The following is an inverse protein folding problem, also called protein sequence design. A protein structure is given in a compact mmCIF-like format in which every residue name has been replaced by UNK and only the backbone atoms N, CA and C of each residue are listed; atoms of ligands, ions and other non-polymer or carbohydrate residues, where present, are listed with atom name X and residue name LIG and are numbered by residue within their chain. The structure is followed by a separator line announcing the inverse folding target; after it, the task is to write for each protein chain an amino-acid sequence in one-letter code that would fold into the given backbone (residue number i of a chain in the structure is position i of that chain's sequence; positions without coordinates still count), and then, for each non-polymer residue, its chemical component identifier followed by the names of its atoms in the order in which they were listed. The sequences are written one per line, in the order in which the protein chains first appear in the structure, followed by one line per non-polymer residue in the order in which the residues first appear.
data_IF_754757002214
#
_entry.id   IF_754757002214
#
_cell.length_a   1.000
_cell.length_b   1.000
_cell.length_c   1.000
_cell.angle_alpha   90.00
_cell.angle_beta   90.00
_cell.angle_gamma   90.00
#
_symmetry.space_group_name_H-M   'P 1'
#
loop_
_entity.id
_entity.type
_entity.pdbx_description
1 polymer ?
#
# COMPACT_ATOMS: atom_id res chain seq x y z
N UNK A 1 -27.87 28.51 43.86
CA UNK A 1 -26.31 29.37 43.38
C UNK A 1 -25.61 28.39 44.50
N UNK A 2 -25.41 28.07 45.75
CA UNK A 2 -24.45 27.54 46.40
C UNK A 2 -23.87 26.13 46.53
N UNK A 3 -24.77 24.88 46.01
CA UNK A 3 -24.68 23.52 45.56
C UNK A 3 -23.66 23.45 44.62
N UNK A 4 -23.93 25.05 43.46
CA UNK A 4 -22.58 24.55 42.13
C UNK A 4 -20.97 24.87 42.63
N UNK A 5 -21.09 25.96 43.57
CA UNK A 5 -19.85 26.69 44.27
C UNK A 5 -18.96 25.50 45.13
N UNK A 6 -19.89 24.79 46.15
CA UNK A 6 -19.63 23.22 46.62
C UNK A 6 -18.82 22.42 45.58
N UNK A 7 -19.49 22.55 44.49
CA UNK A 7 -18.79 21.37 43.52
C UNK A 7 -17.45 21.71 42.89
N UNK A 8 -17.74 23.12 42.14
CA UNK A 8 -16.56 23.74 42.23
C UNK A 8 -15.31 23.23 43.10
N UNK A 9 -15.42 23.89 44.15
CA UNK A 9 -14.01 23.59 45.32
C UNK A 9 -14.05 22.40 45.68
N UNK A 10 -14.99 21.31 45.53
CA UNK A 10 -14.09 19.54 45.86
C UNK A 10 -13.58 19.43 44.69
N UNK A 11 -13.70 19.82 43.29
CA UNK A 11 -13.50 19.47 42.07
C UNK A 11 -11.64 19.93 42.03
N UNK A 12 -11.94 21.05 42.46
CA UNK A 12 -10.22 21.57 42.82
C UNK A 12 -9.26 21.33 43.65
N UNK A 13 -9.94 20.68 45.03
CA UNK A 13 -9.38 19.50 46.12
C UNK A 13 -8.95 18.33 45.73
N UNK A 14 -9.50 18.07 44.91
CA UNK A 14 -9.53 16.47 44.29
C UNK A 14 -8.58 16.83 43.02
N UNK A 15 -8.13 18.18 42.03
CA UNK A 15 -7.06 17.88 41.20
C UNK A 15 -6.07 18.53 42.37
N UNK A 16 -5.86 19.45 43.51
CA UNK A 16 -4.92 19.91 43.91
C UNK A 16 -4.31 18.58 44.70
N UNK A 17 -4.85 18.07 45.02
CA UNK A 17 -4.41 16.28 45.83
C UNK A 17 -3.96 14.85 45.35
N UNK A 18 -4.63 15.01 43.81
CA UNK A 18 -3.96 14.30 42.89
C UNK A 18 -2.50 14.82 42.18
N UNK A 19 -2.27 16.33 42.09
CA UNK A 19 -1.11 17.03 41.55
C UNK A 19 -0.03 16.47 43.16
N UNK A 20 -0.24 16.48 44.25
CA UNK A 20 0.58 16.08 45.35
C UNK A 20 1.37 14.86 45.45
N UNK A 21 0.14 14.12 44.76
CA UNK A 21 0.99 12.59 44.46
C UNK A 21 1.68 12.30 43.95
N UNK A 22 1.81 12.75 42.53
CA UNK A 22 2.77 12.73 41.24
C UNK A 22 4.00 13.36 41.95
N UNK A 23 4.37 13.37 43.09
CA UNK A 23 6.07 14.14 43.15
C UNK A 23 7.28 13.00 43.95
N UNK A 24 6.72 11.83 43.56
CA UNK A 24 7.44 10.78 44.71
C UNK A 24 7.66 9.76 43.79
N UNK A 25 7.58 9.73 42.39
CA UNK A 25 7.90 8.12 41.48
C UNK A 25 9.48 8.71 41.16
N UNK A 26 10.29 7.91 41.69
CA UNK A 26 11.90 7.85 41.63
C UNK A 26 11.62 7.73 39.89
N UNK A 27 12.17 8.65 39.63
CA UNK A 27 12.98 9.22 37.74
C UNK A 27 13.79 7.77 37.35
N UNK A 28 13.15 6.60 37.44
CA UNK A 28 13.75 6.05 36.57
C UNK A 28 14.21 6.90 34.91
N UNK A 29 15.31 6.63 34.97
CA UNK A 29 16.64 7.36 33.81
C UNK A 29 16.07 6.84 32.29
N UNK A 30 15.00 7.47 32.02
CA UNK A 30 14.39 6.75 30.48
C UNK A 30 16.37 7.31 29.55
N UNK A 31 16.50 5.74 29.80
CA UNK A 31 17.50 5.83 28.26
C UNK A 31 16.77 5.83 27.27
N UNK A 32 17.25 6.78 26.55
CA UNK A 32 16.67 7.62 25.45
C UNK A 32 16.52 5.57 24.23
N UNK A 33 15.63 5.69 23.49
CA UNK A 33 15.45 4.38 22.86
C UNK A 33 16.95 4.37 22.00
N UNK A 34 17.08 3.15 22.38
CA UNK A 34 18.63 3.28 21.04
C UNK A 34 17.80 3.33 19.71
N UNK A 35 18.41 4.41 18.51
CA UNK A 35 18.26 4.00 17.39
C UNK A 35 18.19 2.93 16.92
N UNK A 36 16.72 2.62 16.91
CA UNK A 36 16.21 1.65 15.83
C UNK A 36 17.49 0.88 14.90
N UNK A 37 17.76 -0.37 14.36
CA UNK A 37 18.27 -0.53 13.61
C UNK A 37 18.63 0.83 12.29
N UNK A 38 19.60 1.56 12.00
CA UNK A 38 19.78 2.51 11.22
C UNK A 38 18.92 1.94 9.89
N UNK A 39 17.92 2.30 9.72
CA UNK A 39 17.34 2.34 8.41
C UNK A 39 19.07 2.24 6.99
N UNK A 40 18.80 1.40 6.51
CA UNK A 40 19.46 1.44 5.38
C UNK A 40 19.85 2.54 5.14
N UNK A 41 20.35 3.38 4.67
CA UNK A 41 19.93 4.42 3.78
C UNK A 41 20.51 4.27 2.67
N UNK A 42 18.82 3.69 2.04
CA UNK A 42 18.77 3.18 1.23
C UNK A 42 18.89 4.17 -0.35
N UNK A 43 19.64 5.57 0.20
CA UNK A 43 20.23 6.47 -1.09
C UNK A 43 22.03 6.51 -1.46
N UNK A 44 22.29 5.55 -0.41
CA UNK A 44 24.07 5.02 -0.91
C UNK A 44 23.96 3.90 -1.74
N UNK A 45 24.15 3.88 -3.36
CA UNK A 45 24.70 3.04 -3.84
C UNK A 45 23.87 1.83 -4.41
N UNK A 46 22.57 2.21 -4.87
CA UNK A 46 21.89 1.07 -5.42
C UNK A 46 21.72 1.35 -6.90
N UNK A 47 21.81 0.76 -8.01
CA UNK A 47 22.00 1.04 -9.29
C UNK A 47 20.22 1.37 -9.76
N UNK A 48 20.32 3.21 -9.47
CA UNK A 48 19.05 3.61 -9.95
C UNK A 48 18.92 3.20 -11.30
N UNK A 49 17.59 2.47 -11.85
CA UNK A 49 17.55 1.78 -12.90
C UNK A 49 16.23 3.03 -13.16
N UNK A 50 16.50 4.05 -14.40
CA UNK A 50 15.92 4.94 -14.72
C UNK A 50 14.65 4.30 -16.07
N UNK A 51 12.93 5.02 -16.05
CA UNK A 51 12.30 4.42 -16.50
C UNK A 51 11.79 4.86 -17.16
N UNK A 52 12.03 4.01 -18.50
CA UNK A 52 11.70 4.82 -20.20
C UNK A 52 10.36 5.46 -20.25
N UNK A 53 10.29 6.81 -19.93
CA UNK A 53 8.98 7.40 -20.09
C UNK A 53 7.93 7.15 -21.18
N UNK A 54 8.81 6.80 -22.36
CA UNK A 54 8.05 6.11 -23.86
C UNK A 54 7.22 5.15 -23.34
N UNK A 55 8.09 4.12 -22.47
CA UNK A 55 7.51 3.19 -22.32
C UNK A 55 6.38 2.84 -21.36
N UNK A 56 6.92 3.76 -20.22
CA UNK A 56 5.43 3.83 -19.15
C UNK A 56 4.63 4.87 -19.66
N UNK A 57 3.99 5.19 -20.83
CA UNK A 57 3.23 6.10 -21.17
C UNK A 57 2.68 4.95 -22.30
N UNK A 58 3.67 4.13 -23.17
CA UNK A 58 2.60 3.11 -24.32
C UNK A 58 1.24 2.18 -23.11
N UNK A 59 2.04 2.31 -21.52
CA UNK A 59 1.80 1.62 -20.35
C UNK A 59 0.59 2.06 -19.98
N UNK A 60 0.31 3.24 -20.48
CA UNK A 60 -0.54 4.06 -19.50
C UNK A 60 -0.33 4.09 -18.05
N UNK A 61 1.03 4.58 -17.69
CA UNK A 61 1.49 4.79 -16.54
C UNK A 61 1.61 6.36 -16.64
N UNK A 62 0.94 7.08 -16.08
CA UNK A 62 1.00 8.71 -16.29
C UNK A 62 1.07 9.35 -15.11
N UNK A 63 1.64 8.81 -14.03
CA UNK A 63 1.39 9.84 -12.85
C UNK A 63 3.12 10.47 -12.51
N UNK A 64 3.97 9.59 -13.47
CA UNK A 64 5.42 10.08 -13.63
C UNK A 64 5.44 11.58 -13.90
N UNK A 65 4.55 11.25 -15.39
CA UNK A 65 5.33 13.04 -15.68
C UNK A 65 3.95 14.08 -15.02
N UNK A 66 4.55 15.15 -14.48
CA UNK A 66 3.73 16.14 -13.69
C UNK A 66 2.27 17.11 -14.35
N UNK A 67 3.04 17.09 -15.58
CA UNK A 67 2.10 18.07 -16.82
C UNK A 67 1.20 17.20 -17.29
N UNK A 68 1.12 15.75 -16.61
CA UNK A 68 -0.08 14.85 -17.47
C UNK A 68 -1.55 15.19 -16.99
N UNK A 69 -2.27 15.38 -18.10
CA UNK A 69 -3.76 15.54 -17.80
C UNK A 69 -4.56 14.18 -17.18
N UNK A 70 -3.82 13.14 -17.16
CA UNK A 70 -4.45 11.97 -16.83
C UNK A 70 -4.27 11.93 -15.47
N UNK A 71 -3.19 12.48 -14.90
CA UNK A 71 -2.62 12.31 -13.32
C UNK A 71 -3.48 12.52 -12.25
N UNK A 72 -4.64 14.13 -12.62
CA UNK A 72 -5.51 14.04 -11.80
C UNK A 72 -6.22 13.23 -10.69
N UNK A 73 -7.05 12.42 -11.90
CA UNK A 73 -7.91 11.75 -11.43
C UNK A 73 -7.05 10.28 -9.89
N UNK A 74 -5.51 10.28 -10.05
CA UNK A 74 -4.93 9.16 -9.35
C UNK A 74 -4.27 10.23 -8.00
N UNK A 75 -4.45 11.43 -8.62
CA UNK A 75 -3.53 12.20 -7.47
C UNK A 75 -4.86 12.52 -6.07
N UNK A 76 -6.10 12.36 -6.78
CA UNK A 76 -7.43 12.36 -5.75
C UNK A 76 -7.73 10.82 -5.45
N UNK A 77 -7.09 9.95 -6.21
CA UNK A 77 -7.31 8.79 -5.68
C UNK A 77 -6.42 8.73 -4.49
N UNK A 78 -5.20 9.06 -5.06
CA UNK A 78 -4.29 8.88 -3.11
C UNK A 78 -4.43 9.77 -2.47
N UNK A 79 -5.67 10.97 -2.31
CA UNK A 79 -5.43 11.81 -1.14
C UNK A 79 -6.66 10.67 -0.41
N UNK A 80 -6.90 10.16 -0.93
CA UNK A 80 -8.55 9.95 -0.55
C UNK A 80 -8.17 8.25 -0.05
N UNK A 81 -7.32 7.49 -0.33
CA UNK A 81 -6.73 6.56 0.71
C UNK A 81 -5.85 6.52 1.41
N UNK A 82 -4.66 7.73 1.16
CA UNK A 82 -3.80 7.99 1.88
C UNK A 82 -4.51 8.72 3.53
N UNK A 83 -5.45 9.49 3.16
CA UNK A 83 -6.80 10.08 4.15
C UNK A 83 -7.36 8.51 4.94
N UNK A 84 -8.15 8.04 4.33
CA UNK A 84 -8.32 7.04 4.77
C UNK A 84 -7.58 5.54 5.54
N UNK A 85 -6.56 5.39 4.99
CA UNK A 85 -5.41 4.56 5.69
C UNK A 85 -5.06 5.49 6.64
N UNK A 86 -4.68 6.45 6.86
CA UNK A 86 -4.21 7.25 8.09
C UNK A 86 -5.39 7.18 9.63
N UNK A 87 -6.44 7.46 8.71
CA UNK A 87 -7.45 7.40 9.73
C UNK A 87 -7.50 6.39 10.83
N UNK A 88 -7.31 4.64 9.67
CA UNK A 88 -7.05 3.42 10.42
C UNK A 88 -5.71 2.65 11.09
N UNK A 89 -5.15 3.75 10.58
CA UNK A 89 -3.73 3.50 11.06
C UNK A 89 -3.37 1.71 10.34
N UNK A 90 -3.52 2.07 8.69
CA UNK A 90 -3.47 1.03 8.02
C UNK A 90 -2.29 1.69 7.25
N UNK A 91 -1.08 0.56 6.82
CA UNK A 91 0.18 0.69 6.16
C UNK A 91 -0.28 -0.29 4.84
N UNK A 92 -0.92 -1.64 4.59
CA UNK A 92 -0.74 -2.43 3.94
C UNK A 92 -2.08 -2.32 2.85
N UNK A 93 -2.33 -2.47 1.41
CA UNK A 93 -3.14 -2.09 0.63
C UNK A 93 -2.76 -3.08 -0.51
N UNK A 94 -3.95 -4.18 -0.43
CA UNK A 94 -4.33 -4.82 -1.37
C UNK A 94 -5.17 -4.48 -2.41
N UNK A 95 -4.56 -4.32 -3.42
CA UNK A 95 -5.36 -3.83 -5.04
C UNK A 95 -5.93 -5.16 -5.77
N UNK A 96 -6.83 -5.04 -5.78
CA UNK A 96 -7.71 -6.60 -6.86
C UNK A 96 -8.77 -6.07 -7.92
N UNK A 97 -9.19 -7.19 -8.25
CA UNK A 97 -10.53 -6.93 -9.39
C UNK A 97 -11.41 -8.34 -9.67
N UNK A 98 -12.85 -7.75 -9.69
CA UNK A 98 -13.93 -8.94 -10.40
C UNK A 98 -12.96 -9.23 -11.17
N UNK A 99 -12.86 -9.53 -12.16
CA UNK A 99 -12.50 -10.33 -13.73
C UNK A 99 -10.85 -9.75 -13.85
N UNK A 100 -10.28 -10.39 -14.99
CA UNK A 100 -8.94 -10.09 -15.53
C UNK A 100 -9.35 -9.03 -16.59
N UNK A 101 -8.14 -8.12 -17.04
CA UNK A 101 -8.02 -7.42 -17.63
C UNK A 101 -9.09 -6.04 -16.80
N UNK A 102 -9.53 -5.86 -16.36
CA UNK A 102 -9.78 -4.40 -15.34
C UNK A 102 -9.15 -3.15 -15.26
N UNK A 103 -7.12 -3.74 -15.22
CA UNK A 103 -6.34 -2.78 -15.02
C UNK A 103 -6.06 -2.39 -14.03
N UNK A 104 -6.24 -3.66 -12.70
CA UNK A 104 -5.73 -3.64 -11.78
C UNK A 104 -3.91 -3.08 -11.66
N UNK A 105 -3.18 -3.90 -12.18
CA UNK A 105 -1.74 -3.20 -12.08
C UNK A 105 -1.44 -1.79 -13.02
N UNK A 106 -2.05 -1.43 -13.76
CA UNK A 106 -2.20 0.42 -14.00
C UNK A 106 -2.31 0.94 -13.44
N UNK A 107 -3.37 0.71 -12.16
CA UNK A 107 -3.83 1.53 -11.33
C UNK A 107 -3.35 1.56 -9.95
N UNK A 108 -3.30 0.32 -9.76
CA UNK A 108 -1.61 -0.41 -8.25
C UNK A 108 -0.49 0.34 -8.65
N UNK A 109 0.44 0.68 -10.28
CA UNK A 109 1.47 0.99 -9.87
C UNK A 109 1.23 2.62 -10.39
N UNK A 110 0.24 3.57 -10.89
CA UNK A 110 -0.13 4.98 -11.10
C UNK A 110 -0.20 5.08 -10.01
N UNK A 111 -0.95 4.74 -8.83
CA UNK A 111 -1.57 4.84 -7.49
C UNK A 111 0.08 4.93 -6.51
N UNK A 112 1.08 3.66 -6.59
CA UNK A 112 1.82 3.44 -6.13
C UNK A 112 3.09 4.95 -6.12
N UNK A 113 3.04 5.27 -7.49
CA UNK A 113 3.67 6.53 -7.70
C UNK A 113 3.40 7.44 -7.50
N UNK A 114 2.04 7.79 -7.60
CA UNK A 114 1.24 9.09 -6.91
C UNK A 114 1.49 9.32 -5.28
N UNK A 115 1.57 8.12 -4.59
CA UNK A 115 1.77 8.00 -3.43
C UNK A 115 3.21 8.16 -3.00
N UNK A 116 4.27 7.81 -3.71
CA UNK A 116 5.64 8.34 -3.60
C UNK A 116 5.62 9.65 -3.86
N UNK A 117 5.12 10.19 -4.37
CA UNK A 117 4.99 11.94 -4.72
C UNK A 117 4.99 12.85 -3.72
N UNK A 118 4.16 12.05 -2.80
CA UNK A 118 4.32 12.91 -1.50
C UNK A 118 5.05 12.52 -0.72
N UNK A 119 5.69 14.74 0.01
CA UNK A 119 7.24 14.30 0.58
C UNK A 119 7.28 13.53 1.44
N UNK A 120 6.24 13.12 2.81
CA UNK A 120 6.31 12.28 3.71
C UNK A 120 6.24 10.62 3.59
N UNK A 121 5.91 10.36 2.38
CA UNK A 121 5.75 8.86 2.48
C UNK A 121 6.44 8.12 1.59
N UNK A 122 6.89 7.22 1.67
CA UNK A 122 7.21 6.03 0.51
C UNK A 122 6.24 5.17 -0.07
N UNK A 123 6.67 4.83 -0.94
CA UNK A 123 5.84 3.39 -1.99
C UNK A 123 6.26 2.46 -2.18
N UNK A 124 6.36 0.87 -1.39
CA UNK A 124 6.57 -0.27 -1.62
C UNK A 124 5.54 -0.65 -3.38
N UNK A 125 5.62 -0.83 -4.11
CA UNK A 125 4.81 -1.76 -4.99
C UNK A 125 4.97 -3.30 -5.08
N UNK A 126 4.48 -4.12 -4.84
CA UNK A 126 4.85 -5.63 -4.75
C UNK A 126 4.20 -6.33 -5.79
N UNK A 127 4.63 -7.25 -7.08
CA UNK A 127 3.80 -7.87 -7.59
C UNK A 127 3.43 -9.19 -6.72
N UNK A 128 2.45 -9.58 -6.20
CA UNK A 128 1.90 -10.80 -5.57
C UNK A 128 0.85 -11.67 -6.90
N UNK A 129 0.72 -11.06 -7.83
CA UNK A 129 0.17 -11.95 -8.80
C UNK A 129 0.73 -13.01 -9.69
N UNK A 130 1.08 -13.82 -8.62
CA UNK A 130 2.10 -14.72 -8.57
C UNK A 130 2.00 -15.79 -9.92
N UNK A 131 0.63 -15.58 -10.69
CA UNK A 131 0.22 -16.67 -12.06
C UNK A 131 0.71 -15.61 -13.11
N UNK A 132 0.73 -14.55 -12.98
CA UNK A 132 0.51 -13.73 -14.32
C UNK A 132 1.14 -11.86 -13.84
N UNK A 133 2.68 -12.25 -13.45
CA UNK A 133 3.22 -11.13 -12.81
C UNK A 133 3.03 -10.17 -14.03
N UNK A 134 3.33 -8.69 -13.95
CA UNK A 134 3.39 -7.99 -14.91
C UNK A 134 3.33 -6.54 -14.12
N UNK A 135 3.76 -6.37 -13.35
CA UNK A 135 4.76 -5.08 -12.94
C UNK A 135 5.96 -4.76 -13.14
N UNK A 136 6.72 -5.43 -13.34
CA UNK A 136 8.29 -5.81 -13.87
C UNK A 136 8.03 -5.22 -15.43
N UNK A 137 7.50 -6.30 -16.12
CA UNK A 137 7.26 -5.63 -17.61
C UNK A 137 6.38 -4.17 -18.16
N UNK A 138 5.22 -3.76 -17.09
CA UNK A 138 4.55 -2.73 -17.15
C UNK A 138 5.78 -1.63 -16.82
N UNK A 139 6.91 -1.60 -15.92
CA UNK A 139 7.63 -0.71 -15.68
C UNK A 139 9.00 -0.40 -16.76
N UNK A 140 8.84 -1.76 -17.24
CA UNK A 140 10.54 -1.94 -18.21
C UNK A 140 11.29 -2.53 -17.33
N UNK A 141 11.26 -2.93 -16.49
CA UNK A 141 12.25 -3.62 -15.23
C UNK A 141 13.13 -4.56 -15.67
N UNK A 142 14.43 -4.20 -16.04
CA UNK A 142 15.12 -5.88 -16.36
C UNK A 142 14.97 -6.66 -15.21
N UNK A 143 15.38 -8.03 -15.81
CA UNK A 143 15.50 -9.50 -15.15
C UNK A 143 16.42 -8.88 -13.88
N UNK A 144 16.56 -9.68 -12.90
CA UNK A 144 17.33 -9.92 -11.35
C UNK A 144 16.79 -10.52 -10.62
N UNK A 145 17.59 -10.44 -9.12
CA UNK A 145 16.39 -11.30 -7.92
C UNK A 145 15.30 -10.22 -7.59
N UNK A 146 14.53 -11.52 -7.51
CA UNK A 146 12.89 -10.81 -7.35
C UNK A 146 12.17 -11.27 -6.30
N UNK A 147 10.62 -11.40 -6.16
CA UNK A 147 10.67 -11.74 -5.28
C UNK A 147 10.39 -13.71 -5.32
N UNK A 148 10.11 -14.22 -6.17
CA UNK A 148 10.73 -15.89 -6.99
C UNK A 148 11.49 -16.25 -5.65
N UNK A 149 12.89 -15.21 -5.70
CA UNK A 149 14.32 -15.75 -4.90
C UNK A 149 14.18 -15.67 -3.60
N UNK A 150 13.07 -14.51 -3.11
CA UNK A 150 12.74 -14.52 -1.73
C UNK A 150 12.29 -15.39 -1.53
N UNK A 151 10.93 -15.70 -1.95
CA UNK A 151 10.01 -16.42 -1.51
C UNK A 151 10.65 -18.37 -1.75
N UNK A 152 11.71 -18.52 -2.47
CA UNK A 152 12.50 -19.47 -2.58
C UNK A 152 13.17 -19.77 -1.72
N UNK A 153 13.57 -18.87 -0.80
CA UNK A 153 15.17 -18.77 0.55
C UNK A 153 16.37 -18.27 -0.36
N UNK A 154 16.25 -18.12 -1.35
CA UNK A 154 17.55 -17.92 -2.04
C UNK A 154 18.43 -16.75 -2.25
N UNK A 155 17.30 -15.50 -2.00
CA UNK A 155 17.62 -14.40 -1.52
C UNK A 155 17.49 -13.44 -0.52
N UNK A 156 17.95 -12.49 0.31
CA UNK A 156 17.24 -11.64 1.50
C UNK A 156 15.83 -10.47 0.59
N UNK A 157 15.55 -10.45 1.40
CA UNK A 157 14.07 -9.18 1.41
C UNK A 157 15.29 -8.03 0.94
N UNK A 158 15.71 -7.16 1.27
CA UNK A 158 16.13 -6.45 0.90
C UNK A 158 16.76 -6.21 -0.67
N UNK A 159 17.67 -7.15 -1.09
CA UNK A 159 18.25 -7.40 -2.65
C UNK A 159 17.48 -7.90 -3.78
N UNK A 160 15.76 -8.00 -3.18
CA UNK A 160 15.06 -7.96 -4.50
C UNK A 160 14.01 -7.06 -5.02
N UNK A 161 14.36 -5.77 -3.99
CA UNK A 161 13.52 -4.59 -4.01
C UNK A 161 14.45 -3.35 -4.88
N UNK A 162 13.76 -3.23 -6.29
CA UNK A 162 14.38 -2.37 -6.88
C UNK A 162 13.93 -1.15 -6.65
N UNK A 163 14.98 -0.27 -6.92
CA UNK A 163 14.82 1.85 -6.77
C UNK A 163 14.45 1.75 -8.38
N UNK A 164 13.61 2.48 -8.78
CA UNK A 164 12.90 2.32 -10.03
C UNK A 164 13.60 4.42 -10.41
N UNK A 165 14.60 4.77 -10.17
CA UNK A 165 15.38 6.02 -10.22
C UNK A 165 14.58 7.20 -9.83
N UNK A 166 13.17 6.90 -9.06
CA UNK A 166 11.98 7.69 -8.71
C UNK A 166 12.05 7.83 -7.10
N UNK A 167 12.32 9.02 -6.54
CA UNK A 167 12.61 9.19 -4.90
C UNK A 167 11.22 8.66 -4.40
N UNK A 168 11.61 7.86 -3.52
CA UNK A 168 9.97 7.37 -2.37
C UNK A 168 9.33 6.41 -3.13
N UNK A 169 9.72 6.01 -4.39
CA UNK A 169 9.34 4.48 -5.38
C UNK A 169 9.98 3.52 -5.02
N UNK A 170 10.00 2.44 -4.59
CA UNK A 170 10.23 0.99 -4.68
C UNK A 170 8.96 0.00 -5.23
N UNK A 171 10.00 -0.80 -5.70
CA UNK A 171 9.29 -1.93 -6.73
C UNK A 171 9.81 -3.53 -6.08
N UNK A 172 8.80 -4.61 -5.52
CA UNK A 172 9.84 -5.56 -5.44
C UNK A 172 8.61 -6.52 -6.57
N UNK A 173 9.45 -6.84 -7.54
CA UNK A 173 8.98 -7.72 -8.93
C UNK A 173 8.80 -9.25 -8.08
N UNK A 174 8.03 -9.65 -9.09
CA UNK A 174 7.88 -11.28 -9.83
C UNK A 174 8.49 -11.18 -11.04
N UNK A 175 8.94 -12.04 -11.53
CA UNK A 175 9.80 -12.15 -12.36
C UNK A 175 9.62 -13.15 -13.45
N UNK A 176 9.01 -14.30 -12.40
CA UNK A 176 8.41 -15.79 -12.91
C UNK A 176 7.40 -16.38 -12.47
N UNK A 177 6.58 -17.17 -13.17
CA UNK A 177 5.15 -18.02 -12.81
C UNK A 177 5.37 -18.53 -11.81
N UNK A 178 4.73 -18.70 -10.61
CA UNK A 178 4.79 -19.96 -9.34
C UNK A 178 3.93 -20.56 -9.76
N UNK A 179 4.34 -22.11 -9.53
CA UNK A 179 3.29 -23.24 -9.83
C UNK A 179 2.89 -23.35 -7.84
N UNK A 180 1.58 -23.63 -7.76
CA UNK A 180 1.09 -24.05 -6.60
C UNK A 180 1.34 -22.86 -5.77
N UNK A 181 0.69 -20.71 -5.96
CA UNK A 181 0.57 -20.24 -5.70
C UNK A 181 0.22 -19.90 -4.62
N UNK A 182 -1.03 -20.42 -4.72
CA UNK A 182 -1.59 -20.38 -3.10
C UNK A 182 -1.68 -21.04 -2.04
N UNK A 183 -0.82 -22.35 -2.47
CA UNK A 183 -0.07 -22.49 -0.84
C UNK A 183 1.03 -22.48 -0.77
N UNK A 184 2.33 -21.24 -1.19
CA UNK A 184 3.09 -20.32 -1.18
C UNK A 184 2.46 -19.44 -0.33
N UNK A 185 1.74 -18.53 -1.03
CA UNK A 185 1.15 -17.41 -0.29
C UNK A 185 0.71 -17.72 0.84
N UNK A 186 -0.15 -19.13 1.45
CA UNK A 186 -0.28 -18.97 2.53
C UNK A 186 0.77 -19.24 3.74
N UNK A 187 1.29 -19.60 3.20
CA UNK A 187 3.01 -19.98 4.04
C UNK A 187 3.03 -18.98 4.94
N UNK A 188 3.69 -19.67 6.16
CA UNK A 188 4.49 -18.62 7.38
C UNK A 188 5.46 -17.85 6.80
N UNK A 189 6.31 -18.24 5.76
CA UNK A 189 7.29 -16.81 4.57
C UNK A 189 6.28 -15.83 4.48
N UNK A 190 5.66 -15.92 3.71
CA UNK A 190 4.75 -14.98 3.33
C UNK A 190 4.57 -14.24 3.99
N UNK A 191 3.90 -14.68 5.24
CA UNK A 191 3.36 -13.80 6.49
C UNK A 191 4.35 -13.35 7.13
N UNK A 192 5.73 -13.70 7.31
CA UNK A 192 7.17 -13.13 8.07
C UNK A 192 7.55 -11.82 6.78
N UNK A 193 7.54 -12.40 5.40
CA UNK A 193 7.73 -11.09 4.56
C UNK A 193 6.78 -9.92 4.99
N UNK A 194 6.16 -10.27 4.68
CA UNK A 194 4.47 -9.41 4.66
C UNK A 194 4.55 -8.21 6.14
N UNK A 195 4.68 -8.76 6.98
CA UNK A 195 5.21 -8.07 7.98
C UNK A 195 6.69 -7.10 8.61
N UNK A 196 7.20 -7.93 7.45
CA UNK A 196 8.92 -6.95 7.54
C UNK A 196 8.75 -5.49 6.98
N UNK A 197 7.31 -6.17 5.36
CA UNK A 197 7.64 -4.94 4.84
C UNK A 197 6.32 -3.65 5.25
N UNK A 198 5.66 -4.17 5.73
CA UNK A 198 5.11 -3.01 6.94
C UNK A 198 5.75 -2.73 8.15
N UNK A 199 6.55 -3.14 8.63
CA UNK A 199 6.69 -2.75 10.12
C UNK A 199 8.19 -2.02 10.31
N UNK A 200 8.79 -2.76 9.22
CA UNK A 200 10.30 -2.24 8.90
C UNK A 200 10.71 -0.85 8.49
N UNK A 201 9.87 0.00 8.60
CA UNK A 201 9.63 1.68 7.83
C UNK A 201 8.08 1.79 7.65
N UNK A 202 8.20 2.61 8.78
CA UNK A 202 6.20 3.16 9.39
C UNK A 202 5.87 4.35 8.46
N UNK A 203 6.94 4.68 7.23
CA UNK A 203 6.45 5.66 6.71
C UNK A 203 5.95 5.20 5.32
N UNK A 204 6.38 4.06 5.24
CA UNK A 204 6.01 3.18 3.98
C UNK A 204 4.80 2.63 3.77
N UNK A 205 4.16 3.06 2.68
CA UNK A 205 2.86 2.65 2.19
C UNK A 205 3.09 1.33 1.03
N UNK A 206 2.60 -0.05 1.24
CA UNK A 206 2.63 -1.00 0.94
C UNK A 206 1.62 -1.49 0.14
N UNK A 207 1.91 -1.61 -1.03
CA UNK A 207 0.72 -2.04 -2.39
C UNK A 207 1.02 -2.94 -3.18
N UNK A 208 -0.26 -3.64 -2.77
CA UNK A 208 0.10 -5.22 -3.42
C UNK A 208 -0.84 -5.48 -4.52
N UNK A 209 -0.04 -5.75 -5.85
CA UNK A 209 -0.95 -5.94 -6.91
C UNK A 209 -1.22 -7.62 -6.77
N UNK A 210 -2.80 -7.84 -6.60
CA UNK A 210 -3.03 -9.56 -6.66
C UNK A 210 -3.70 -9.68 -7.85
N UNK A 211 -3.68 -11.03 -8.33
CA UNK A 211 -4.84 -11.91 -9.32
C UNK A 211 -6.24 -10.85 -8.90
N UNK A 212 -7.27 -11.24 -10.06
CA UNK A 212 -8.90 -11.35 -9.86
C UNK A 212 -9.50 -11.83 -8.48
N UNK A 213 -9.95 -11.66 -7.87
CA UNK A 213 -10.22 -12.18 -6.28
C UNK A 213 -11.31 -13.10 -6.65
N UNK A 214 -12.11 -13.37 -8.49
CA UNK A 214 -12.84 -14.40 -8.25
C UNK A 214 -12.37 -15.24 -9.16
N UNK A 215 -10.88 -15.37 -9.47
CA UNK A 215 -10.62 -16.55 -10.31
C UNK A 215 -9.82 -17.17 -9.74
N UNK A 216 -9.02 -16.78 -8.84
CA UNK A 216 -8.19 -17.96 -8.01
C UNK A 216 -8.24 -17.54 -6.44
N UNK A 217 -7.88 -18.54 -5.70
CA UNK A 217 -7.49 -18.35 -3.91
C UNK A 217 -6.61 -17.92 -3.22
N UNK A 218 -5.29 -17.72 -4.70
CA UNK A 218 -4.66 -16.78 -4.26
C UNK A 218 -4.63 -15.20 -3.19
N UNK A 219 -5.31 -14.71 -3.80
CA UNK A 219 -6.25 -13.19 -3.24
C UNK A 219 -6.67 -14.05 -1.79
N UNK A 220 -7.36 -14.82 -1.82
CA UNK A 220 -8.13 -14.91 -0.01
C UNK A 220 -6.85 -15.58 0.87
N UNK A 221 -6.00 -15.92 0.14
CA UNK A 221 -4.75 -16.45 1.20
C UNK A 221 -3.82 -15.54 1.80
N UNK A 222 -3.97 -14.16 0.84
CA UNK A 222 -3.10 -12.92 1.14
C UNK A 222 -3.80 -11.97 2.33
N UNK A 223 -5.46 -12.22 1.93
CA UNK A 223 -5.71 -10.80 2.47
C UNK A 223 -6.21 -10.58 4.00
N UNK A 224 -6.11 -11.70 4.50
CA UNK A 224 -5.98 -11.86 6.26
C UNK A 224 -4.44 -11.20 6.39
N UNK A 225 -3.54 -10.77 5.75
CA UNK A 225 -2.53 -10.16 5.98
C UNK A 225 -2.04 -9.19 5.96
N UNK A 226 -3.19 -8.39 5.05
CA UNK A 226 -3.14 -7.11 4.88
C UNK A 226 -4.18 -6.26 5.58
N UNK A 227 -4.22 -4.72 5.26
CA UNK A 227 -4.89 -3.82 6.40
C UNK A 227 -6.37 -3.52 5.67
N UNK A 228 -6.03 -3.35 4.24
CA UNK A 228 -7.04 -2.86 3.54
C UNK A 228 -7.37 -3.73 2.18
N UNK A 229 -8.66 -3.63 1.88
CA UNK A 229 -8.48 -3.68 -0.20
C UNK A 229 -8.80 -2.95 -0.97
N UNK A 230 -8.36 -2.54 -2.39
CA UNK A 230 -8.90 -1.76 -3.01
C UNK A 230 -9.31 -2.81 -4.26
N UNK A 231 -10.33 -2.26 -4.97
CA UNK A 231 -11.30 -3.17 -5.68
C UNK A 231 -11.39 -2.25 -6.93
N UNK A 232 -10.68 -2.86 -7.87
CA UNK A 232 -10.45 -2.21 -9.30
C UNK A 232 -11.68 -2.93 -10.42
N UNK A 233 -12.65 -2.01 -10.96
CA UNK A 233 -14.03 -2.25 -12.00
C UNK A 233 -13.65 -1.79 -12.90
N UNK A 234 -13.31 -2.93 -13.90
CA UNK A 234 -13.12 -2.20 -15.39
C UNK A 234 -14.33 -1.89 -16.14
N UNK A 235 -14.40 -0.72 -16.52
CA UNK A 235 -15.99 -0.38 -17.02
C UNK A 235 -16.24 -0.96 -18.29
N UNK A 236 -17.22 -1.83 -18.56
CA UNK A 236 -17.35 -2.54 -20.11
C UNK A 236 -16.76 -4.20 -19.95
N UNK A 237 -15.43 -4.19 -19.09
CA UNK A 237 -15.11 -5.53 -19.04
C UNK A 237 -15.76 -6.28 -17.68
N UNK A 238 -15.80 -6.13 -16.71
CA UNK A 238 -16.65 -6.60 -15.76
C UNK A 238 -18.17 -6.46 -15.80
N UNK A 239 -18.29 -7.55 -15.16
CA UNK A 239 -20.11 -7.78 -15.15
C UNK A 239 -20.33 -7.84 -13.81
N UNK A 240 -21.61 -7.74 -13.87
CA UNK A 240 -22.45 -7.23 -12.55
C UNK A 240 -22.40 -8.67 -11.62
N UNK A 241 -22.63 -9.42 -12.70
CA UNK A 241 -22.08 -10.98 -11.04
C UNK A 241 -20.66 -11.03 -10.85
N UNK A 242 -19.78 -10.71 -11.81
CA UNK A 242 -18.46 -10.90 -11.02
C UNK A 242 -18.15 -9.69 -9.59
N UNK A 243 -18.89 -8.25 -9.99
CA UNK A 243 -18.59 -7.30 -8.67
C UNK A 243 -19.16 -8.11 -7.80
N UNK A 244 -21.19 -8.68 -7.98
CA UNK A 244 -21.37 -9.12 -6.32
C UNK A 244 -20.73 -10.45 -6.20
N UNK A 245 -19.79 -11.39 -6.72
CA UNK A 245 -19.48 -12.33 -6.23
C UNK A 245 -17.97 -11.45 -5.95
N UNK A 246 -17.62 -10.52 -6.41
CA UNK A 246 -16.03 -10.17 -5.43
C UNK A 246 -16.56 -9.43 -4.05
N UNK A 247 -18.08 -8.64 -3.86
CA UNK A 247 -18.48 -8.00 -3.00
C UNK A 247 -18.49 -9.30 -2.24
N UNK A 248 -19.37 -10.43 -2.06
CA UNK A 248 -19.49 -11.22 -1.24
C UNK A 248 -17.73 -11.91 -1.11
N UNK A 249 -16.85 -12.58 -1.72
CA UNK A 249 -15.73 -12.73 -1.29
C UNK A 249 -14.68 -11.77 -0.50
N UNK A 250 -14.45 -10.20 -0.64
CA UNK A 250 -14.46 -9.92 0.29
C UNK A 250 -15.11 -8.98 1.38
N UNK A 251 -16.50 -9.20 1.97
CA UNK A 251 -17.54 -8.85 2.54
C UNK A 251 -16.62 -9.32 4.14
N UNK A 252 -15.75 -9.74 4.32
CA UNK A 252 -14.77 -10.09 5.79
C UNK A 252 -13.74 -9.22 6.15
N UNK A 253 -13.47 -8.50 4.91
CA UNK A 253 -12.16 -7.97 4.91
C UNK A 253 -12.58 -6.34 4.56
N UNK A 254 -11.74 -5.43 5.15
CA UNK A 254 -11.66 -3.70 4.87
C UNK A 254 -11.55 -3.85 3.55
N UNK A 255 -12.60 -3.31 2.90
CA UNK A 255 -12.57 -2.91 1.87
C UNK A 255 -12.30 -1.33 2.06
N UNK A 256 -11.17 -0.65 1.64
CA UNK A 256 -10.75 0.60 1.45
C UNK A 256 -12.20 1.83 0.35
N UNK A 257 -12.05 1.35 -0.88
CA UNK A 257 -13.15 1.49 -2.15
C UNK A 257 -13.09 0.87 -2.99
N UNK A 258 -13.81 1.47 -3.76
CA UNK A 258 -14.05 0.76 -5.37
C UNK A 258 -13.57 1.42 -6.36
N UNK A 259 -12.77 1.28 -7.06
CA UNK A 259 -12.31 2.12 -8.51
C UNK A 259 -12.82 1.97 -9.62
N UNK A 260 -13.76 2.85 -10.09
CA UNK A 260 -14.11 2.36 -11.97
C UNK A 260 -12.88 2.81 -12.63
N UNK A 261 -12.26 1.96 -13.56
CA UNK A 261 -11.18 2.48 -14.50
C UNK A 261 -12.10 1.69 -16.06
N UNK A 262 -11.19 2.36 -17.10
CA UNK A 262 -11.35 2.37 -18.13
C UNK A 262 -12.74 3.06 -18.43
N UNK A 263 -12.93 4.15 -18.04
CA UNK A 263 -14.53 4.50 -17.89
C UNK A 263 -14.51 5.57 -19.35
N UNK A 264 -15.52 5.28 -21.02
CA UNK A 264 -15.00 6.32 -21.53
C UNK A 264 -16.23 7.28 -21.70
N UNK A 265 -16.13 8.54 -21.99
CA UNK A 265 -16.92 9.15 -22.28
C UNK A 265 -16.46 10.39 -21.56
N UNK A 266 -17.25 12.17 -21.58
CA UNK A 266 -16.85 13.24 -21.21
C UNK A 266 -16.39 13.02 -19.69
N UNK A 267 -14.72 13.04 -19.63
CA UNK A 267 -14.55 12.84 -18.12
C UNK A 267 -14.98 14.32 -17.45
N UNK A 268 -16.10 13.68 -16.44
CA UNK A 268 -16.91 15.10 -15.60
C UNK A 268 -15.34 15.81 -15.54
N UNK A 269 -16.01 17.17 -16.21
CA UNK A 269 -14.45 18.07 -15.52
C UNK A 269 -14.29 18.49 -14.31
N UNK A 270 -13.60 18.11 -13.14
CA UNK A 270 -14.00 18.60 -11.94
C UNK A 270 -13.05 19.87 -12.84
N UNK A 271 -14.22 20.70 -12.60
CA UNK A 271 -13.94 22.62 -12.75
C UNK A 271 -13.78 22.42 -11.10
N UNK A 272 -12.47 23.23 -11.33
CA UNK A 272 -12.19 23.67 -9.55
C UNK A 272 -13.20 25.10 -9.59
N UNK A 273 -14.17 25.32 -8.75
CA UNK A 273 -14.41 26.50 -8.48
C UNK A 273 -14.23 26.77 -7.80
#
# INVERSE_FOLDING_TARGET
MERIKLAIERARQQASAAAGAAASRPQRSAEAPEPGPAVPDLGAAVDLLPLDPGHLERNRIVTLDRDNPLRGPFDLLRTQVLQKMQEHGWRTMAVTSPSVQSGKTVVAINLALSIAHHPERTALLVDFDLRHPSVAPYLGLPGGTSLNEVLGGQAELGSAIVHAGIPGFLVLPTQRKVAGSAEVLSSERVGRILRSLRDDYPERIVVLDLPPVTAVDDVIAVLPRVDCVLLVVGSGSSTKQEIEESRRHLARFNLLGVVVNKVTGPTARYAYY
#
